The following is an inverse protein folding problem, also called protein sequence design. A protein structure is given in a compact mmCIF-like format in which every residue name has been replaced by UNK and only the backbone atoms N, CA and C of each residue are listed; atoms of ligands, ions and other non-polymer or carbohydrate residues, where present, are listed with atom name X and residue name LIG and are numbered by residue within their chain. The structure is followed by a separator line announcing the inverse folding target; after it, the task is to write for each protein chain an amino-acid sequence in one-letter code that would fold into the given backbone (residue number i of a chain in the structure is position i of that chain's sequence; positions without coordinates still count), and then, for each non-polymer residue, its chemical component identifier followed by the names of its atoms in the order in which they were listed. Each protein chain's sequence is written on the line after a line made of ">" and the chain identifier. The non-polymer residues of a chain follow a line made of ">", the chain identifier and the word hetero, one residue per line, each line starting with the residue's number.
data_IF_942402615468
#
_entry.id   IF_942402615468
#
_cell.length_a   1.000
_cell.length_b   1.000
_cell.length_c   1.000
_cell.angle_alpha   90.00
_cell.angle_beta   90.00
_cell.angle_gamma   90.00
#
_symmetry.space_group_name_H-M   'P 1'
#
loop_
_entity.id
_entity.type
_entity.pdbx_description
1 polymer ?
#
# COMPACT_ATOMS: atom_id res chain seq x y z
N UNK A 1 91.76 -35.94 45.56
CA UNK A 1 91.56 -36.64 43.95
C UNK A 1 90.01 -36.41 44.37
N UNK A 2 89.27 -36.23 43.37
CA UNK A 2 88.00 -35.55 43.03
C UNK A 2 87.49 -34.26 43.30
N UNK A 3 88.02 -33.56 41.79
CA UNK A 3 87.18 -32.11 41.48
C UNK A 3 86.98 -31.75 40.44
N UNK A 4 86.48 -32.75 39.84
CA UNK A 4 86.06 -31.93 38.11
C UNK A 4 84.60 -31.91 38.24
N UNK A 5 83.90 -31.13 38.28
CA UNK A 5 82.59 -30.72 38.19
C UNK A 5 82.62 -29.17 37.51
N UNK A 6 81.49 -28.77 36.82
CA UNK A 6 81.31 -27.78 35.97
C UNK A 6 81.85 -27.85 34.37
N UNK A 7 81.31 -28.57 33.37
CA UNK A 7 80.94 -28.19 32.14
C UNK A 7 79.92 -29.11 31.31
N UNK A 8 78.42 -28.80 31.52
CA UNK A 8 77.16 -28.99 30.91
C UNK A 8 75.62 -28.58 31.82
N UNK A 9 75.97 -27.31 31.55
CA UNK A 9 74.51 -26.28 31.36
C UNK A 9 74.54 -24.93 31.41
N UNK A 10 74.80 -24.56 29.47
CA UNK A 10 74.69 -23.66 28.95
C UNK A 10 73.96 -23.41 27.69
N UNK A 11 73.57 -24.71 27.17
CA UNK A 11 72.81 -24.90 26.07
C UNK A 11 71.36 -24.73 25.61
N UNK A 12 70.49 -24.57 26.27
CA UNK A 12 69.10 -24.39 26.50
C UNK A 12 68.66 -23.38 26.39
N UNK A 13 69.27 -22.51 27.43
CA UNK A 13 68.25 -20.84 27.56
C UNK A 13 68.57 -20.02 26.55
N UNK A 14 69.22 -20.14 26.12
CA UNK A 14 69.42 -18.72 24.78
C UNK A 14 68.21 -19.19 23.45
N UNK A 15 68.19 -20.46 23.32
CA UNK A 15 67.21 -20.51 22.46
C UNK A 15 65.55 -20.49 23.02
N UNK A 16 65.61 -20.48 23.80
CA UNK A 16 64.36 -20.67 24.82
C UNK A 16 63.67 -19.14 24.42
N UNK A 17 64.92 -18.26 24.71
CA UNK A 17 64.48 -16.51 24.52
C UNK A 17 64.54 -15.76 23.27
N UNK A 18 65.20 -16.95 22.33
CA UNK A 18 64.97 -16.05 21.02
C UNK A 18 63.25 -16.41 20.68
N UNK A 19 63.04 -17.89 20.68
CA UNK A 19 61.66 -18.15 20.42
C UNK A 19 60.48 -17.28 21.11
N UNK A 20 60.47 -16.80 22.36
CA UNK A 20 59.52 -15.86 23.15
C UNK A 20 59.61 -14.46 22.79
N UNK A 21 60.25 -13.85 22.24
CA UNK A 21 60.81 -12.46 21.59
C UNK A 21 60.19 -12.27 20.01
N UNK A 22 60.16 -13.83 18.89
CA UNK A 22 59.64 -13.76 17.65
C UNK A 22 57.94 -13.51 17.69
N UNK A 23 57.43 -14.60 18.76
CA UNK A 23 55.89 -14.49 19.67
C UNK A 23 55.20 -13.23 20.10
N UNK A 24 56.10 -12.61 20.54
CA UNK A 24 55.89 -11.08 21.20
C UNK A 24 55.79 -10.08 19.97
N UNK A 25 56.23 -9.87 19.10
CA UNK A 25 56.02 -9.17 17.92
C UNK A 25 55.44 -9.38 17.38
N UNK A 26 55.23 -10.66 16.75
CA UNK A 26 53.87 -11.04 16.15
C UNK A 26 52.74 -10.85 16.51
N UNK A 27 52.33 -10.96 17.72
CA UNK A 27 50.83 -10.30 18.58
C UNK A 27 51.20 -9.22 18.44
N UNK A 28 51.86 -8.16 19.02
CA UNK A 28 52.10 -6.74 18.88
C UNK A 28 51.63 -5.82 17.08
N UNK A 29 52.11 -6.75 16.24
CA UNK A 29 51.98 -6.60 14.64
C UNK A 29 50.26 -6.75 14.85
N UNK A 30 49.76 -7.84 15.01
CA UNK A 30 48.59 -8.43 14.85
C UNK A 30 47.35 -7.56 15.84
N UNK A 31 47.70 -6.52 16.59
CA UNK A 31 47.06 -5.32 17.41
C UNK A 31 47.00 -4.33 16.90
N UNK A 32 47.88 -3.67 15.81
CA UNK A 32 47.89 -2.59 15.17
C UNK A 32 46.89 -2.53 14.37
N UNK A 33 46.21 -1.35 14.24
CA UNK A 33 44.66 -1.39 13.36
C UNK A 33 44.62 -1.85 11.65
N UNK A 34 46.30 -1.84 11.16
CA UNK A 34 46.62 -1.82 9.86
C UNK A 34 46.59 -3.51 9.75
N UNK A 35 47.15 -4.07 10.80
CA UNK A 35 47.49 -5.71 11.03
C UNK A 35 45.89 -6.06 11.01
N UNK A 36 44.89 -5.70 11.82
CA UNK A 36 43.53 -6.17 11.81
C UNK A 36 42.92 -6.11 10.27
N UNK A 37 43.11 -5.10 9.90
CA UNK A 37 42.83 -5.12 8.55
C UNK A 37 43.28 -5.96 7.34
N UNK A 38 44.32 -6.14 7.16
CA UNK A 38 45.18 -7.31 6.88
C UNK A 38 44.94 -8.90 7.15
N UNK A 39 44.51 -9.30 8.39
CA UNK A 39 43.65 -10.57 8.96
C UNK A 39 42.21 -10.73 8.16
N UNK A 40 41.10 -9.68 8.84
CA UNK A 40 39.98 -8.88 8.11
C UNK A 40 39.99 -9.88 6.46
N UNK A 41 41.37 -8.90 5.89
CA UNK A 41 41.29 -8.99 4.21
C UNK A 41 41.51 -10.78 3.87
N UNK A 42 42.67 -11.11 4.91
CA UNK A 42 43.27 -12.14 4.40
C UNK A 42 41.54 -13.47 4.80
N UNK A 43 40.93 -13.32 5.59
CA UNK A 43 40.20 -14.38 6.05
C UNK A 43 38.96 -14.13 5.17
N UNK A 44 38.43 -12.59 4.49
CA UNK A 44 37.17 -12.86 3.55
C UNK A 44 37.86 -12.79 2.28
N UNK A 45 39.25 -12.85 1.63
CA UNK A 45 39.41 -13.37 0.62
C UNK A 45 39.67 -15.51 0.52
N UNK A 46 39.67 -15.71 2.14
CA UNK A 46 39.63 -17.41 1.70
C UNK A 46 38.06 -17.66 1.58
N UNK A 47 36.91 -17.14 2.26
CA UNK A 47 35.67 -17.43 2.54
C UNK A 47 35.11 -17.37 0.87
N UNK A 48 35.83 -16.42 -0.34
CA UNK A 48 35.23 -16.00 -1.40
C UNK A 48 35.68 -17.17 -2.39
N UNK A 49 37.04 -17.71 -1.98
CA UNK A 49 37.79 -18.73 -2.73
C UNK A 49 37.13 -19.85 -1.93
N UNK A 50 36.77 -19.93 -1.26
CA UNK A 50 35.74 -21.52 -0.64
C UNK A 50 34.78 -21.54 -1.53
N UNK A 51 34.16 -20.26 -1.84
CA UNK A 51 32.86 -20.21 -2.74
C UNK A 51 32.37 -20.45 -4.08
N UNK A 52 33.80 -20.16 -4.48
CA UNK A 52 34.05 -20.46 -6.18
C UNK A 52 34.24 -21.59 -6.36
N UNK A 53 35.25 -22.18 -5.21
CA UNK A 53 35.62 -24.02 -5.31
C UNK A 53 34.41 -24.86 -4.92
N UNK A 54 33.86 -24.55 -4.16
CA UNK A 54 32.03 -25.01 -4.05
C UNK A 54 31.44 -25.23 -5.37
N UNK A 55 30.78 -24.11 -5.81
CA UNK A 55 30.29 -23.99 -6.84
C UNK A 55 30.45 -24.76 -8.14
N UNK A 56 31.30 -25.07 -8.25
CA UNK A 56 32.34 -25.92 -9.21
C UNK A 56 32.45 -27.03 -9.15
N UNK A 57 32.03 -27.54 -7.74
CA UNK A 57 31.92 -29.03 -7.52
C UNK A 57 30.24 -29.47 -7.23
N UNK A 58 29.39 -28.61 -7.43
CA UNK A 58 27.91 -28.68 -6.71
C UNK A 58 27.51 -29.12 -8.69
N UNK A 59 27.36 -28.23 -9.57
CA UNK A 59 27.28 -27.99 -10.58
C UNK A 59 27.33 -29.22 -11.65
N UNK A 60 26.47 -30.68 -11.90
CA UNK A 60 26.84 -31.48 -12.71
C UNK A 60 26.98 -30.72 -14.10
N UNK A 61 27.93 -31.36 -14.90
CA UNK A 61 28.34 -30.93 -15.83
C UNK A 61 27.22 -31.64 -17.24
N UNK A 62 26.15 -31.20 -16.85
CA UNK A 62 24.99 -31.57 -18.59
C UNK A 62 25.29 -31.06 -19.28
N UNK A 63 25.61 -31.51 -20.20
CA UNK A 63 25.87 -30.31 -22.03
C UNK A 63 24.71 -30.18 -21.95
N UNK A 64 24.26 -29.25 -23.61
CA UNK A 64 23.02 -28.87 -23.84
C UNK A 64 22.48 -30.41 -24.30
N UNK A 65 21.83 -31.39 -23.91
CA UNK A 65 20.65 -32.10 -24.43
C UNK A 65 19.60 -31.64 -25.29
N UNK A 66 19.21 -30.95 -26.11
CA UNK A 66 18.16 -30.73 -27.24
C UNK A 66 17.52 -31.92 -27.03
N UNK A 67 16.97 -32.66 -26.27
CA UNK A 67 16.14 -33.47 -26.53
C UNK A 67 14.66 -32.81 -26.84
N UNK A 68 14.38 -33.19 -27.77
CA UNK A 68 13.02 -32.96 -28.59
C UNK A 68 12.01 -33.65 -27.73
N UNK A 69 11.55 -33.83 -26.22
CA UNK A 69 10.57 -34.32 -25.22
C UNK A 69 9.18 -33.63 -25.88
N UNK A 70 8.25 -34.44 -26.25
CA UNK A 70 7.11 -34.05 -26.34
C UNK A 70 6.81 -33.44 -24.99
N UNK A 71 6.43 -32.13 -25.43
CA UNK A 71 5.88 -31.33 -24.09
C UNK A 71 4.56 -31.80 -23.60
N UNK A 72 4.70 -31.94 -21.85
CA UNK A 72 3.86 -32.39 -20.46
C UNK A 72 2.41 -31.53 -21.13
N UNK A 73 1.26 -31.93 -21.32
CA UNK A 73 -0.05 -31.23 -21.32
C UNK A 73 -0.03 -30.35 -19.93
N UNK A 74 -0.24 -29.47 -20.25
CA UNK A 74 -0.61 -28.58 -19.06
C UNK A 74 -1.57 -29.43 -18.18
N UNK A 75 -0.66 -29.65 -16.58
CA UNK A 75 -1.88 -29.74 -15.68
C UNK A 75 -2.99 -28.49 -15.30
N UNK A 76 -3.61 -28.51 -15.49
CA UNK A 76 -4.84 -26.99 -15.24
C UNK A 76 -4.05 -26.41 -14.15
N UNK A 77 -3.29 -25.29 -14.53
CA UNK A 77 -2.79 -24.23 -13.61
C UNK A 77 -3.98 -23.66 -12.87
N UNK A 78 -3.98 -23.80 -11.35
CA UNK A 78 -4.89 -23.26 -10.59
C UNK A 78 -4.52 -21.61 -11.27
N UNK A 79 -5.83 -20.80 -11.69
CA UNK A 79 -5.93 -19.82 -12.27
C UNK A 79 -5.94 -18.79 -11.40
N UNK A 80 -4.76 -17.55 -11.51
CA UNK A 80 -4.67 -16.60 -10.95
C UNK A 80 -6.21 -15.95 -10.54
N UNK A 81 -6.72 -15.19 -8.93
CA UNK A 81 -7.55 -15.41 -8.43
C UNK A 81 -8.53 -14.24 -9.56
N UNK A 82 -9.68 -14.79 -10.41
CA UNK A 82 -10.11 -14.15 -11.33
C UNK A 82 -11.54 -13.60 -10.12
N UNK A 83 -11.53 -12.27 -10.28
CA UNK A 83 -13.04 -11.69 -9.46
C UNK A 83 -14.09 -12.16 -9.98
N UNK A 84 -14.56 -12.80 -8.71
CA UNK A 84 -15.77 -14.10 -8.77
C UNK A 84 -16.46 -13.34 -9.20
N UNK A 85 -17.74 -13.73 -10.04
CA UNK A 85 -19.18 -12.88 -10.28
C UNK A 85 -20.08 -12.48 -9.06
N UNK A 86 -19.82 -13.11 -7.54
CA UNK A 86 -21.13 -13.03 -6.72
C UNK A 86 -20.03 -12.01 -5.32
N UNK A 87 -18.75 -11.67 -5.52
CA UNK A 87 -18.40 -10.99 -4.57
C UNK A 87 -18.03 -9.13 -5.05
N UNK A 88 -18.63 -8.86 -5.67
CA UNK A 88 -18.72 -7.37 -6.04
C UNK A 88 -19.14 -6.78 -4.46
N UNK A 89 -18.39 -5.78 -3.90
CA UNK A 89 -18.11 -5.50 -2.87
C UNK A 89 -19.52 -4.26 -2.44
N UNK A 90 -20.22 -5.18 -2.23
CA UNK A 90 -21.90 -4.19 -1.58
C UNK A 90 -21.79 -4.36 -0.11
N UNK A 91 -21.25 -2.98 0.08
CA UNK A 91 -21.67 -2.29 1.25
C UNK A 91 -22.12 -1.38 1.16
N UNK A 92 -23.40 -1.00 1.46
CA UNK A 92 -23.92 0.28 1.18
C UNK A 92 -24.32 0.47 3.02
N UNK A 93 -24.40 2.21 2.51
CA UNK A 93 -24.49 2.67 3.95
C UNK A 93 -25.83 2.12 4.43
N UNK A 94 -26.00 1.97 5.71
CA UNK A 94 -26.91 1.49 6.68
C UNK A 94 -28.49 2.28 6.48
N UNK A 95 -29.49 1.43 5.53
CA UNK A 95 -30.69 1.49 5.11
C UNK A 95 -31.28 2.25 6.24
N UNK A 96 -31.61 3.36 6.37
CA UNK A 96 -32.76 3.85 7.28
C UNK A 96 -33.53 3.42 7.70
N UNK A 97 -33.74 3.16 8.99
CA UNK A 97 -34.96 2.44 9.51
C UNK A 97 -35.72 2.98 10.76
N UNK A 98 -36.25 4.05 10.58
CA UNK A 98 -37.06 4.45 11.54
C UNK A 98 -38.49 5.27 10.27
N UNK A 99 -39.70 4.43 11.21
CA UNK A 99 -40.79 5.59 10.30
C UNK A 99 -41.19 6.89 10.89
N UNK A 100 -40.90 7.69 10.29
CA UNK A 100 -41.39 8.77 10.43
C UNK A 100 -42.51 8.96 11.10
N UNK A 101 -43.33 8.88 11.99
CA UNK A 101 -44.14 9.67 12.56
C UNK A 101 -44.89 11.21 12.37
N UNK A 102 -45.94 11.09 11.46
CA UNK A 102 -46.36 13.04 11.41
C UNK A 102 -46.79 12.99 12.58
N UNK A 103 -46.16 14.17 13.19
CA UNK A 103 -46.78 15.43 14.08
C UNK A 103 -46.26 16.90 13.71
N UNK A 104 -47.38 17.45 13.40
CA UNK A 104 -47.79 19.18 13.76
C UNK A 104 -47.35 19.64 13.18
N UNK A 105 -47.55 21.05 12.84
CA UNK A 105 -47.43 21.97 12.23
C UNK A 105 -46.90 23.04 13.20
N UNK A 106 -45.62 23.88 12.93
CA UNK A 106 -45.29 24.86 13.65
C UNK A 106 -44.59 25.57 12.72
N UNK A 107 -44.39 27.00 12.70
CA UNK A 107 -44.08 27.87 11.94
C UNK A 107 -42.70 28.61 12.02
N UNK A 108 -41.76 29.58 11.10
CA UNK A 108 -40.32 29.81 11.47
C UNK A 108 -40.06 30.44 11.96
N UNK A 109 -38.70 29.96 12.99
CA UNK A 109 -37.64 30.96 13.30
C UNK A 109 -36.01 30.52 12.72
N UNK A 110 -35.50 31.45 12.20
CA UNK A 110 -34.25 31.21 11.97
C UNK A 110 -32.99 30.31 12.97
N UNK A 111 -32.48 29.43 12.47
CA UNK A 111 -31.56 29.08 12.74
C UNK A 111 -31.05 28.64 11.45
N UNK A 112 -29.66 28.82 11.00
CA UNK A 112 -29.10 28.40 10.29
C UNK A 112 -28.74 26.44 11.02
N UNK A 113 -29.59 25.46 9.81
CA UNK A 113 -29.53 24.21 10.12
C UNK A 113 -28.76 23.78 9.65
N UNK A 114 -27.30 22.82 9.89
CA UNK A 114 -26.91 22.04 9.57
C UNK A 114 -27.56 21.01 8.95
N UNK A 115 -27.83 20.31 8.03
CA UNK A 115 -28.56 19.23 7.00
C UNK A 115 -28.48 18.13 8.68
N UNK A 116 -29.50 17.73 8.76
CA UNK A 116 -29.57 16.39 10.03
C UNK A 116 -29.01 15.55 9.55
N UNK A 117 -28.31 15.15 7.82
CA UNK A 117 -28.24 13.84 7.34
C UNK A 117 -26.39 14.46 7.67
N UNK A 118 -25.78 15.56 7.85
CA UNK A 118 -24.10 15.58 8.54
C UNK A 118 -23.79 15.26 9.45
N UNK A 119 -24.81 15.13 10.64
CA UNK A 119 -24.22 15.03 11.71
C UNK A 119 -24.55 13.24 11.91
N UNK A 120 -25.08 12.98 11.13
CA UNK A 120 -25.54 11.37 10.99
C UNK A 120 -24.25 10.48 10.40
N UNK A 121 -23.57 11.51 8.80
CA UNK A 121 -22.92 10.86 8.74
C UNK A 121 -21.50 10.83 9.72
N UNK A 122 -21.20 12.33 10.11
CA UNK A 122 -19.90 12.09 11.15
C UNK A 122 -19.63 11.25 12.24
N UNK A 123 -21.07 10.69 12.43
CA UNK A 123 -21.36 9.58 13.56
C UNK A 123 -20.65 8.42 13.24
N UNK A 124 -21.23 8.05 11.86
CA UNK A 124 -21.23 6.84 11.38
C UNK A 124 -19.97 6.76 10.75
N UNK A 125 -19.08 8.01 10.14
CA UNK A 125 -17.74 7.83 10.06
C UNK A 125 -16.49 7.16 11.31
N UNK A 126 -17.41 8.48 12.25
CA UNK A 126 -16.63 7.38 13.28
C UNK A 126 -16.71 6.20 13.70
N UNK A 127 -17.55 6.04 13.77
CA UNK A 127 -18.10 4.27 14.07
C UNK A 127 -16.80 3.26 13.38
N UNK A 128 -16.51 3.52 12.07
CA UNK A 128 -15.56 3.41 11.02
C UNK A 128 -13.99 3.52 11.04
N UNK A 129 -13.54 4.10 12.50
CA UNK A 129 -12.26 4.62 12.71
C UNK A 129 -11.36 3.69 12.74
N UNK A 130 -11.97 2.92 13.39
CA UNK A 130 -11.03 1.05 13.65
C UNK A 130 -9.98 0.53 11.87
N UNK A 131 -11.16 1.13 10.29
CA UNK A 131 -10.94 0.98 9.22
C UNK A 131 -9.52 1.46 9.04
N UNK A 132 -9.03 2.29 10.09
CA UNK A 132 -7.64 3.40 9.45
C UNK A 132 -8.03 4.22 8.15
N UNK A 133 -9.26 4.33 7.85
CA UNK A 133 -9.91 5.73 6.49
C UNK A 133 -9.62 6.92 7.81
N UNK A 134 -9.37 8.30 7.17
CA UNK A 134 -9.30 9.31 7.91
C UNK A 134 -11.22 9.37 7.56
N UNK A 135 -12.09 10.18 9.14
CA UNK A 135 -12.73 9.83 9.41
C UNK A 135 -13.63 11.17 7.83
N UNK A 136 -12.91 12.23 8.11
CA UNK A 136 -13.45 13.10 6.98
C UNK A 136 -13.27 12.53 5.46
N UNK A 137 -12.71 11.95 5.22
CA UNK A 137 -12.61 10.84 4.05
C UNK A 137 -14.10 9.80 3.76
N UNK A 138 -14.11 9.25 5.04
CA UNK A 138 -15.33 8.46 4.76
C UNK A 138 -16.82 9.35 4.92
N UNK A 139 -16.62 10.56 5.40
CA UNK A 139 -17.70 11.54 5.45
C UNK A 139 -18.19 11.53 3.78
N UNK A 140 -16.79 12.01 2.89
CA UNK A 140 -16.86 11.94 2.18
C UNK A 140 -17.43 11.36 0.51
N UNK A 141 -17.15 9.96 0.71
CA UNK A 141 -17.16 8.50 0.56
C UNK A 141 -18.66 8.28 0.81
N UNK A 142 -19.31 8.38 2.22
CA UNK A 142 -20.87 8.46 2.56
C UNK A 142 -21.29 8.85 1.81
N UNK A 143 -21.57 10.71 1.74
CA UNK A 143 -22.15 11.59 1.02
C UNK A 143 -22.15 11.74 -0.56
N UNK A 144 -21.03 10.94 -1.20
CA UNK A 144 -21.03 11.12 -2.68
C UNK A 144 -21.94 9.41 -2.79
N UNK A 145 -21.86 8.56 -2.28
CA UNK A 145 -22.86 7.58 -2.20
C UNK A 145 -23.96 7.90 -1.63
N UNK A 146 -24.72 8.45 -1.04
CA UNK A 146 -26.04 9.17 -0.70
C UNK A 146 -26.43 9.92 -2.21
N UNK A 147 -25.91 10.90 -2.39
CA UNK A 147 -26.01 11.77 -3.18
C UNK A 147 -26.25 10.60 -5.02
N UNK A 148 -25.78 9.69 -5.01
CA UNK A 148 -25.28 9.11 -6.19
C UNK A 148 -26.29 7.98 -6.40
N UNK A 149 -27.19 7.78 -5.19
CA UNK A 149 -28.29 7.02 -5.27
C UNK A 149 -29.61 7.61 -5.44
N UNK A 150 -29.20 8.93 -5.32
CA UNK A 150 -30.82 10.07 -5.59
C UNK A 150 -30.14 10.31 -7.43
N UNK A 151 -29.38 10.80 -8.00
CA UNK A 151 -29.03 10.86 -8.93
C UNK A 151 -28.46 9.71 -10.08
N UNK A 152 -27.86 8.76 -9.43
CA UNK A 152 -27.74 8.22 -10.35
C UNK A 152 -28.14 7.09 -9.61
N UNK A 153 -29.95 6.60 -9.45
CA UNK A 153 -30.28 5.03 -9.32
C UNK A 153 -30.57 3.86 -9.69
N UNK A 154 -29.75 3.95 -10.98
CA UNK A 154 -29.40 2.35 -11.31
C UNK A 154 -27.94 1.98 -11.33
N UNK A 155 -26.76 3.17 -10.77
CA UNK A 155 -25.57 2.66 -10.65
C UNK A 155 -25.11 1.85 -9.39
N UNK A 156 -25.78 2.20 -8.21
CA UNK A 156 -25.71 1.35 -7.25
C UNK A 156 -24.03 1.42 -6.63
N UNK A 157 -23.63 2.29 -6.71
CA UNK A 157 -22.11 2.83 -6.05
C UNK A 157 -22.30 2.54 -4.91
N UNK A 158 -21.55 1.71 -4.15
CA UNK A 158 -21.07 1.67 -3.23
C UNK A 158 -19.68 2.50 -2.02
N UNK A 159 -19.60 3.29 -1.17
CA UNK A 159 -18.76 3.86 -0.75
C UNK A 159 -17.20 3.27 -0.60
N UNK A 160 -17.76 1.98 -0.43
CA UNK A 160 -16.20 0.86 -0.16
C UNK A 160 -15.45 1.16 -1.89
N UNK A 161 -16.44 1.42 -2.86
CA UNK A 161 -15.36 1.66 -4.27
C UNK A 161 -14.61 2.44 -4.40
N UNK A 162 -15.40 3.75 -4.14
CA UNK A 162 -15.07 5.10 -3.46
C UNK A 162 -13.76 5.02 -3.03
N UNK A 163 -13.47 4.48 -1.61
CA UNK A 163 -12.50 4.45 -0.56
C UNK A 163 -11.69 3.62 -1.14
N UNK A 164 -12.00 2.14 -1.93
CA UNK A 164 -10.76 1.23 -2.66
C UNK A 164 -10.13 2.65 -3.34
N UNK A 165 -10.93 3.13 -4.26
CA UNK A 165 -10.23 3.92 -5.38
C UNK A 165 -9.12 4.98 -4.59
N UNK A 166 -9.90 5.97 -3.45
CA UNK A 166 -9.26 6.60 -3.07
C UNK A 166 -8.11 6.29 -2.17
N UNK A 167 -7.44 4.77 -1.67
CA UNK A 167 -6.86 4.32 -0.80
C UNK A 167 -5.50 4.01 -2.00
N UNK A 168 -6.27 3.30 -3.19
CA UNK A 168 -4.84 3.06 -4.11
C UNK A 168 -4.62 4.49 -5.00
N UNK A 169 -5.61 5.40 -5.02
CA UNK A 169 -4.45 6.37 -5.62
C UNK A 169 -3.50 7.25 -4.57
N UNK A 170 -4.24 7.71 -3.44
CA UNK A 170 -3.74 8.71 -2.62
C UNK A 170 -3.56 8.18 -1.13
N UNK A 171 -3.82 7.41 -0.58
CA UNK A 171 -3.63 6.50 0.27
C UNK A 171 -4.85 7.53 1.53
N UNK A 172 -6.26 8.04 0.58
CA UNK A 172 -7.24 8.36 0.95
C UNK A 172 -6.70 9.72 1.06
N UNK A 173 -6.14 10.79 0.27
CA UNK A 173 -5.48 12.26 0.45
C UNK A 173 -4.11 12.25 1.84
N UNK A 174 -3.67 11.11 2.24
CA UNK A 174 -2.43 11.36 3.48
C UNK A 174 -1.54 10.64 2.82
N UNK A 175 -0.76 10.27 1.28
CA UNK A 175 -0.05 9.67 0.97
C UNK A 175 1.34 11.33 0.98
N UNK A 176 2.75 10.56 1.38
CA UNK A 176 3.55 11.35 1.79
C UNK A 176 3.18 11.99 2.90
N UNK A 177 2.82 12.24 4.01
CA UNK A 177 2.09 12.73 4.76
C UNK A 177 1.28 13.94 5.32
N UNK A 178 0.62 13.58 4.03
CA UNK A 178 -0.30 14.99 3.95
C UNK A 178 -1.65 14.39 5.23
N UNK A 179 -2.60 15.18 5.07
CA UNK A 179 -3.58 15.06 5.47
C UNK A 179 -5.00 16.39 4.67
N UNK A 180 -5.93 15.77 5.01
CA UNK A 180 -7.41 16.14 4.88
C UNK A 180 -7.67 17.06 6.35
N UNK A 181 -8.45 18.40 5.94
CA UNK A 181 -8.31 19.06 7.18
C UNK A 181 -9.89 19.13 6.86
N UNK A 182 -10.53 20.09 7.82
CA UNK A 182 -11.72 20.16 8.31
C UNK A 182 -12.80 20.61 7.01
N UNK A 183 -12.50 21.46 6.34
CA UNK A 183 -13.17 21.82 5.17
C UNK A 183 -13.30 20.59 4.16
N UNK A 184 -12.31 19.71 4.31
CA UNK A 184 -12.14 18.75 3.17
C UNK A 184 -11.50 18.83 2.15
N UNK A 185 -10.64 20.35 1.93
CA UNK A 185 -9.09 20.27 1.46
C UNK A 185 -8.00 19.25 2.23
N UNK A 186 -6.94 19.21 0.97
CA UNK A 186 -5.50 18.66 1.54
C UNK A 186 -4.71 19.71 2.44
N UNK A 187 -4.06 19.27 2.70
CA UNK A 187 -3.52 19.94 3.56
C UNK A 187 -1.69 21.13 2.47
N UNK A 188 -1.50 19.50 1.43
CA UNK A 188 -0.91 20.17 0.34
C UNK A 188 -1.50 19.73 -0.56
N UNK A 189 -1.90 20.33 -2.06
CA UNK A 189 -2.27 19.64 -3.19
C UNK A 189 -1.71 18.42 -3.39
N UNK A 190 -2.01 17.83 -3.82
CA UNK A 190 -1.52 16.13 -4.47
C UNK A 190 -1.61 16.51 -6.04
N UNK A 191 -0.27 16.01 -6.44
CA UNK A 191 0.13 16.41 -7.59
C UNK A 191 0.49 15.49 -8.28
N UNK A 192 -0.05 14.32 -9.06
CA UNK A 192 0.79 13.12 -10.08
C UNK A 192 2.27 13.85 -10.74
N UNK A 193 2.95 12.64 -10.99
CA UNK A 193 4.22 13.29 -11.43
C UNK A 193 4.13 12.72 -12.83
N UNK A 194 3.30 12.17 -13.53
CA UNK A 194 3.19 11.51 -14.84
C UNK A 194 2.22 12.57 -15.96
N UNK A 195 1.21 13.01 -15.20
CA UNK A 195 -0.06 13.50 -15.95
C UNK A 195 -0.97 14.58 -16.01
N UNK A 196 -0.12 15.15 -14.37
CA UNK A 196 -0.46 16.72 -14.16
C UNK A 196 -1.66 15.95 -13.09
N UNK A 197 -1.88 14.90 -12.94
CA UNK A 197 -2.96 14.34 -12.07
C UNK A 197 -2.97 15.08 -10.56
N UNK A 198 -4.57 15.09 -10.45
CA UNK A 198 -4.63 16.36 -9.06
C UNK A 198 -5.72 16.09 -8.18
N UNK A 199 -5.74 15.85 -6.78
CA UNK A 199 -5.64 15.85 -5.64
C UNK A 199 -6.09 14.62 -5.22
N UNK A 200 -6.98 13.90 -4.25
CA UNK A 200 -7.11 12.57 -3.36
C UNK A 200 -7.41 11.62 -3.87
N UNK A 201 -7.91 12.30 -5.29
CA UNK A 201 -8.72 10.89 -6.39
C UNK A 201 -7.73 10.83 -7.51
N UNK A 202 -6.49 11.37 -8.01
CA UNK A 202 -5.83 12.08 -8.94
C UNK A 202 -6.18 11.73 -10.34
N UNK A 203 -7.24 13.07 -10.12
CA UNK A 203 -7.61 13.18 -12.03
C UNK A 203 -6.98 13.50 -12.70
N UNK A 204 -6.58 13.20 -14.04
CA UNK A 204 -6.22 13.68 -15.29
C UNK A 204 -6.85 15.25 -15.65
N UNK A 205 -6.31 16.49 -15.72
CA UNK A 205 -6.84 17.77 -16.16
C UNK A 205 -7.75 18.17 -16.73
N UNK A 206 -8.08 17.00 -18.01
CA UNK A 206 -9.50 17.04 -18.64
C UNK A 206 -10.42 16.36 -18.34
N UNK A 207 -10.17 15.26 -17.38
CA UNK A 207 -11.09 14.16 -16.47
C UNK A 207 -11.86 15.38 -15.79
N UNK A 208 -11.29 15.74 -15.09
CA UNK A 208 -11.39 17.06 -13.75
C UNK A 208 -12.37 18.10 -14.75
N UNK A 209 -12.20 18.95 -15.54
CA UNK A 209 -12.69 19.47 -16.32
C UNK A 209 -14.36 18.85 -17.03
N UNK A 210 -14.28 17.65 -17.26
CA UNK A 210 -15.45 16.84 -17.65
C UNK A 210 -16.50 16.55 -16.68
N UNK A 211 -16.04 16.17 -15.35
CA UNK A 211 -16.70 15.56 -14.11
C UNK A 211 -16.52 16.36 -13.01
N UNK A 212 -15.74 17.63 -13.05
CA UNK A 212 -15.36 18.10 -11.63
C UNK A 212 -17.13 18.71 -10.99
N UNK A 213 -17.27 18.39 -9.56
CA UNK A 213 -18.45 18.59 -9.24
C UNK A 213 -18.48 19.38 -7.58
N UNK A 214 -19.28 20.04 -7.39
CA UNK A 214 -19.32 20.61 -5.64
C UNK A 214 -19.77 19.80 -5.29
N UNK A 215 -18.99 18.94 -4.25
CA UNK A 215 -19.98 17.73 -3.12
C UNK A 215 -20.33 18.26 -1.84
N UNK A 216 -19.79 19.34 -1.47
CA UNK A 216 -19.81 20.25 -0.19
C UNK A 216 -20.74 21.14 -0.42
N UNK A 217 -21.34 21.30 -1.53
CA UNK A 217 -21.99 22.82 -2.24
C UNK A 217 -21.57 24.14 -1.56
N UNK A 218 -20.11 24.03 -1.00
CA UNK A 218 -19.29 25.85 -1.01
C UNK A 218 -19.19 26.76 -2.38
N UNK A 219 -19.60 26.20 -3.16
CA UNK A 219 -19.67 27.29 -4.38
C UNK A 219 -18.26 27.18 -5.54
N UNK A 220 -17.10 26.36 -4.91
CA UNK A 220 -15.90 25.87 -5.58
C UNK A 220 -15.69 24.49 -5.93
N UNK A 221 -15.33 24.38 -7.17
CA UNK A 221 -15.10 23.41 -8.24
C UNK A 221 -13.51 23.31 -7.99
N UNK A 222 -13.11 22.20 -6.67
CA UNK A 222 -11.30 22.17 -6.39
C UNK A 222 -11.35 20.63 -6.22
N UNK A 223 -10.38 19.86 -7.39
CA UNK A 223 -9.63 18.63 -7.27
C UNK A 223 -9.51 18.80 -6.19
N UNK A 224 -8.60 19.31 -5.01
CA UNK A 224 -7.67 19.18 -4.21
C UNK A 224 -9.09 18.86 -2.63
N UNK A 225 -10.02 19.41 -2.55
CA UNK A 225 -11.10 18.89 -1.88
C UNK A 225 -11.75 17.68 -1.96
N UNK A 226 -11.85 16.69 -0.94
CA UNK A 226 -12.04 15.76 -1.16
C UNK A 226 -13.84 15.35 -1.39
N UNK A 227 -14.45 16.14 -0.93
CA UNK A 227 -15.60 15.58 -1.19
C UNK A 227 -16.26 15.91 -2.72
N UNK A 228 -15.59 17.05 -3.22
CA UNK A 228 -15.42 17.72 -4.59
C UNK A 228 -14.95 16.13 -5.28
N UNK A 229 -13.62 15.90 -5.25
CA UNK A 229 -13.38 14.82 -5.66
C UNK A 229 -13.50 13.53 -5.56
N UNK A 230 -14.55 13.36 -4.78
CA UNK A 230 -15.18 12.03 -4.46
C UNK A 230 -16.51 11.91 -5.45
N UNK A 231 -17.22 12.91 -5.29
CA UNK A 231 -18.20 13.45 -6.56
C UNK A 231 -17.80 13.21 -7.64
N UNK A 232 -17.20 13.85 -7.81
CA UNK A 232 -16.71 13.97 -9.12
C UNK A 232 -16.59 12.58 -9.67
N UNK A 233 -15.72 11.55 -8.66
CA UNK A 233 -15.27 9.94 -9.24
C UNK A 233 -16.74 9.24 -8.97
N UNK A 234 -17.49 9.65 -8.40
CA UNK A 234 -18.67 8.93 -8.22
C UNK A 234 -19.76 9.00 -9.43
N UNK A 235 -20.11 10.47 -9.97
CA UNK A 235 -20.46 10.63 -11.26
C UNK A 235 -19.86 10.48 -12.68
N UNK A 236 -18.15 9.98 -12.53
CA UNK A 236 -17.46 9.08 -13.82
C UNK A 236 -17.42 7.94 -13.43
N UNK A 237 -17.87 7.27 -12.22
CA UNK A 237 -18.19 5.49 -12.39
C UNK A 237 -19.42 5.81 -12.69
N UNK A 238 -20.40 6.28 -12.53
CA UNK A 238 -21.48 6.28 -12.43
C UNK A 238 -22.31 6.49 -14.38
N UNK A 239 -21.25 6.98 -14.80
CA UNK A 239 -21.55 7.34 -16.55
C UNK A 239 -21.95 6.30 -17.31
N UNK A 240 -23.29 6.17 -17.91
CA UNK A 240 -23.75 5.40 -18.97
C UNK A 240 -24.45 4.05 -18.81
N UNK A 241 -25.30 4.44 -18.01
CA UNK A 241 -26.11 3.04 -17.26
C UNK A 241 -26.17 2.38 -17.06
N UNK A 242 -24.53 2.39 -16.35
CA UNK A 242 -24.07 1.02 -15.32
C UNK A 242 -24.41 0.31 -14.68
N UNK A 243 -24.44 -0.60 -13.93
CA UNK A 243 -24.74 -1.16 -12.36
C UNK A 243 -23.52 -2.02 -12.70
N UNK A 244 -23.19 -0.92 -10.47
CA UNK A 244 -22.15 -1.98 -10.20
C UNK A 244 -22.37 -2.56 -9.46
N UNK A 245 -23.69 -2.99 -8.99
CA UNK A 245 -24.06 -4.79 -8.33
C UNK A 245 -23.41 -5.69 -9.37
N UNK A 246 -23.12 -5.03 -10.03
CA UNK A 246 -22.88 -6.28 -11.58
C UNK A 246 -21.26 -6.72 -11.43
N UNK A 247 -20.72 -7.58 -11.54
CA UNK A 247 -19.25 -7.59 -11.64
C UNK A 247 -19.00 -7.26 -13.25
N UNK A 248 -19.24 -7.08 -13.91
CA UNK A 248 -19.41 -6.43 -15.06
C UNK A 248 -19.15 -5.40 -15.42
N UNK A 249 -20.44 -4.77 -14.97
CA UNK A 249 -20.57 -3.13 -14.43
C UNK A 249 -19.80 -2.95 -13.86
N UNK A 250 -19.22 -3.29 -12.46
CA UNK A 250 -18.52 -2.89 -11.54
C UNK A 250 -17.09 -2.96 -12.36
N UNK A 251 -16.53 -3.65 -12.89
CA UNK A 251 -15.11 -3.74 -13.63
C UNK A 251 -14.96 -2.96 -14.67
N UNK A 252 -15.82 -2.81 -15.87
CA UNK A 252 -15.93 -1.50 -16.67
C UNK A 252 -15.78 -0.19 -16.02
N UNK A 253 -16.51 0.20 -14.93
CA UNK A 253 -16.73 1.36 -14.44
C UNK A 253 -15.16 1.52 -13.79
N UNK A 254 -14.37 0.74 -13.17
CA UNK A 254 -13.01 0.85 -12.66
C UNK A 254 -12.15 0.75 -13.76
N UNK A 255 -12.12 -0.07 -14.50
CA UNK A 255 -11.37 -0.23 -15.73
C UNK A 255 -11.34 0.71 -16.32
N UNK A 256 -12.26 1.79 -16.69
CA UNK A 256 -12.53 3.06 -17.30
C UNK A 256 -11.95 3.99 -16.68
N UNK A 257 -11.56 4.12 -15.36
CA UNK A 257 -11.01 4.97 -14.17
C UNK A 257 -9.24 4.92 -14.50
N UNK A 258 -9.04 3.30 -14.43
CA UNK A 258 -7.39 2.95 -15.13
C UNK A 258 -7.45 1.77 -15.26
N UNK A 259 -7.45 1.82 -16.82
CA UNK A 259 -7.23 0.40 -17.69
C UNK A 259 -6.09 -0.74 -17.46
N UNK A 260 -5.77 -0.72 -16.09
CA UNK A 260 -4.70 -1.70 -15.63
C UNK A 260 -5.30 -2.59 -15.11
N UNK A 261 -5.32 -3.92 -15.24
CA UNK A 261 -6.14 -4.56 -14.67
C UNK A 261 -5.54 -5.03 -13.03
N UNK A 262 -4.00 -4.87 -12.99
CA UNK A 262 -3.55 -4.95 -11.73
C UNK A 262 -4.31 -3.53 -10.44
N UNK A 263 -4.58 -2.34 -11.28
CA UNK A 263 -5.25 -1.59 -10.51
C UNK A 263 -6.92 -1.92 -9.92
N UNK A 264 -7.29 -2.53 -11.30
CA UNK A 264 -8.83 -3.09 -10.71
C UNK A 264 -8.42 -4.16 -9.87
N UNK A 265 -8.30 -4.79 -9.43
CA UNK A 265 -7.42 -6.19 -8.70
C UNK A 265 -7.28 -5.26 -7.18
N UNK A 266 -6.66 -4.51 -7.14
CA UNK A 266 -5.80 -3.41 -6.10
C UNK A 266 -7.21 -2.99 -5.58
N UNK A 267 -8.34 -2.31 -6.39
CA UNK A 267 -9.50 -1.47 -6.18
C UNK A 267 -9.92 -2.47 -4.92
N UNK A 268 -10.31 -3.79 -6.28
CA UNK A 268 -11.70 -4.70 -5.45
C UNK A 268 -10.95 -4.82 -4.06
N UNK A 269 -9.81 -5.55 -4.30
CA UNK A 269 -9.24 -6.39 -2.48
C UNK A 269 -9.64 -5.34 -1.90
N UNK A 270 -8.88 -3.88 -2.23
CA UNK A 270 -9.37 -3.01 -1.01
C UNK A 270 -10.69 -2.67 0.00
N UNK A 271 -12.08 -2.94 -1.43
CA UNK A 271 -13.13 -2.53 -1.29
C UNK A 271 -13.90 -3.46 -0.70
N UNK A 272 -13.77 -4.25 -0.81
CA UNK A 272 -13.70 -5.72 -0.83
C UNK A 272 -13.28 -5.88 1.35
N UNK A 273 -12.12 -5.91 1.52
CA UNK A 273 -11.46 -5.35 2.76
C UNK A 273 -12.22 -4.62 3.71
N UNK A 274 -12.64 -3.55 3.38
CA UNK A 274 -13.13 -2.22 3.90
C UNK A 274 -15.41 -3.10 4.18
N UNK A 275 -15.91 -3.23 3.03
CA UNK A 275 -17.12 -3.91 3.05
C UNK A 275 -17.27 -5.04 4.31
N UNK A 276 -15.80 -6.06 4.34
CA UNK A 276 -16.15 -6.95 5.32
C UNK A 276 -15.83 -6.73 6.75
N UNK A 277 -14.98 -5.73 7.21
CA UNK A 277 -14.39 -4.90 8.06
C UNK A 277 -15.29 -4.22 8.75
N UNK A 278 -16.64 -3.51 7.86
CA UNK A 278 -16.95 -2.28 8.26
C UNK A 278 -18.65 -3.40 9.11
N UNK A 279 -18.36 -4.34 8.39
CA UNK A 279 -19.74 -5.33 9.22
C UNK A 279 -19.49 -6.08 10.21
N UNK A 280 -18.22 -6.16 11.13
CA UNK A 280 -17.80 -7.34 12.25
C UNK A 280 -17.52 -6.50 13.20
#
# INVERSE_FOLDING_TARGET
>A
MLHLLRRTALLPWRALKAAGRGARACVRALRAPAGRLGVQAALTALAVAGALAAGWLVVPSAGPAWSFGTEPSPEPEEAPLVLTPEDAPAAGLPAETDPIEEVGTASPDDTASTPAGATDLDSWARSLAHLGIPERALVAYGRAELVSAVENPGCNLSWTTLAGIGATETTHGTTNGNRIQSDGTTVTPIRGSGYDEMGPMQFLPSTWEAWKADGDKDGVFNPDDIDDAVTAAANYLCHGDRDLTTPAGWQAAVHSYNPRDDYVQKVFDRADQYGRASTA
#
